data_IF_819912889614
#
_entry.id   IF_819912889614
#
_cell.length_a   1.000
_cell.length_b   1.000
_cell.length_c   1.000
_cell.angle_alpha   90.00
_cell.angle_beta   90.00
_cell.angle_gamma   90.00
#
_symmetry.space_group_name_H-M   'P 1'
#
loop_
_entity.id
_entity.type
_entity.pdbx_description
1 polymer ?
#
# COMPACT_ATOMS: atom_id res chain seq x y z
N UNK A 1 13.10 7.88 -4.56
CA UNK A 1 12.55 7.47 -5.87
C UNK A 1 11.08 6.84 -5.66
N UNK A 2 11.73 5.20 -5.40
CA UNK A 2 10.59 4.38 -5.17
C UNK A 2 9.79 4.53 -4.06
N UNK A 3 10.05 4.57 -2.72
CA UNK A 3 9.37 4.96 -1.97
C UNK A 3 8.31 6.31 -2.26
N UNK A 4 9.20 7.33 -2.54
CA UNK A 4 8.27 8.54 -2.84
C UNK A 4 7.23 8.33 -3.79
N UNK A 5 7.07 7.11 -4.95
CA UNK A 5 6.45 7.61 -6.18
C UNK A 5 5.68 6.40 -5.42
N UNK A 6 5.55 5.37 -4.22
CA UNK A 6 4.69 4.56 -3.51
C UNK A 6 3.96 5.26 -2.90
N UNK A 7 4.34 6.36 -2.12
CA UNK A 7 3.72 7.25 -1.01
C UNK A 7 3.09 7.98 -2.23
N UNK A 8 3.35 8.71 -2.82
CA UNK A 8 2.63 9.86 -3.79
C UNK A 8 1.58 8.82 -4.30
N UNK A 9 1.76 7.87 -4.58
CA UNK A 9 0.91 6.64 -5.41
C UNK A 9 -0.59 6.23 -4.69
N UNK A 10 -0.33 5.99 -2.79
CA UNK A 10 -1.09 5.52 -2.06
C UNK A 10 -2.03 7.11 -1.84
N UNK A 11 -1.60 8.00 -1.74
CA UNK A 11 -2.08 9.55 -1.61
C UNK A 11 -3.03 10.16 -2.78
N UNK A 12 -2.54 9.53 -3.70
CA UNK A 12 -3.56 10.05 -4.36
C UNK A 12 -4.57 9.15 -5.11
N UNK A 13 -4.04 7.95 -4.84
CA UNK A 13 -5.30 6.73 -5.23
C UNK A 13 -6.37 6.79 -4.07
N UNK A 14 -6.14 7.19 -2.45
CA UNK A 14 -6.79 7.28 -1.63
C UNK A 14 -7.70 8.77 -1.35
N UNK A 15 -7.60 9.58 -1.96
CA UNK A 15 -7.57 10.86 -1.37
C UNK A 15 -6.78 11.41 -0.23
N UNK A 16 -5.96 11.35 0.34
CA UNK A 16 -4.68 11.71 1.76
C UNK A 16 -4.80 13.08 1.54
N UNK A 17 -5.33 13.97 2.37
CA UNK A 17 -5.22 15.35 2.45
C UNK A 17 -3.83 15.53 3.53
N UNK A 18 -3.19 14.43 3.80
CA UNK A 18 -2.20 14.73 4.62
C UNK A 18 -1.14 13.68 4.58
N UNK A 19 -0.15 13.99 4.71
CA UNK A 19 1.63 13.48 4.48
C UNK A 19 1.53 12.21 5.05
N UNK A 20 2.05 11.07 4.03
CA UNK A 20 1.93 9.93 5.12
C UNK A 20 4.08 9.75 4.91
N UNK A 21 4.35 8.78 6.11
CA UNK A 21 5.71 8.37 5.25
C UNK A 21 5.90 6.66 5.33
N UNK A 22 7.31 5.81 5.48
CA UNK A 22 7.31 4.48 5.41
C UNK A 22 6.62 4.02 6.44
N UNK A 23 6.52 4.32 7.75
CA UNK A 23 6.30 3.89 8.76
C UNK A 23 4.57 4.09 9.37
N UNK A 24 4.12 5.01 8.12
CA UNK A 24 2.73 5.21 8.47
C UNK A 24 1.71 3.72 8.50
N UNK A 25 1.14 3.05 9.86
CA UNK A 25 0.02 2.53 9.62
C UNK A 25 -1.01 2.98 8.32
N UNK A 26 -1.87 2.01 7.83
CA UNK A 26 -2.62 2.66 6.46
C UNK A 26 -3.92 1.39 7.22
N UNK A 27 -3.79 0.07 7.16
CA UNK A 27 -4.97 -0.70 7.83
C UNK A 27 -5.14 -0.49 9.10
N UNK A 28 -4.45 -0.68 9.76
CA UNK A 28 -4.30 -0.73 11.31
C UNK A 28 -5.00 0.65 11.76
N UNK A 29 -4.59 1.75 11.15
CA UNK A 29 -4.66 2.63 12.02
C UNK A 29 -6.27 3.61 11.03
N UNK A 30 -6.41 2.68 9.89
CA UNK A 30 -8.16 2.79 9.60
C UNK A 30 -7.77 3.77 8.36
N UNK A 31 -6.82 4.33 8.10
CA UNK A 31 -6.49 5.03 6.63
C UNK A 31 -7.18 4.33 5.36
N UNK A 32 -7.00 2.74 5.64
CA UNK A 32 -7.40 2.29 4.54
C UNK A 32 -8.01 1.17 5.27
N UNK A 33 -9.53 1.58 5.24
CA UNK A 33 -10.67 0.35 5.68
C UNK A 33 -10.07 -1.01 5.03
N UNK A 34 -10.44 -2.19 5.59
CA UNK A 34 -10.85 -3.39 5.07
C UNK A 34 -11.42 -3.70 3.32
N UNK A 35 -12.16 -2.88 3.22
CA UNK A 35 -13.03 -3.34 2.21
C UNK A 35 -12.33 -2.93 0.75
N UNK A 36 -11.54 -1.45 1.28
CA UNK A 36 -10.38 -0.81 0.44
C UNK A 36 -9.57 -1.22 0.16
N UNK A 37 -8.87 -2.58 0.81
CA UNK A 37 -7.26 -3.57 0.35
C UNK A 37 -7.80 -3.67 -1.03
N UNK A 38 -8.70 -4.40 -1.14
CA UNK A 38 -9.09 -4.96 -2.78
C UNK A 38 -8.19 -3.63 -3.95
N UNK A 39 -8.43 -2.73 -3.25
CA UNK A 39 -8.21 -1.12 -4.20
C UNK A 39 -7.26 -0.89 -4.54
N UNK A 40 -6.46 -0.64 -2.92
CA UNK A 40 -5.07 -1.01 -3.01
C UNK A 40 -3.80 -1.94 -3.67
N UNK A 41 -4.54 -3.28 -3.38
CA UNK A 41 -3.95 -4.08 -4.47
C UNK A 41 -4.02 -4.23 -5.63
N UNK A 42 -4.79 -3.71 -6.35
CA UNK A 42 -5.46 -3.53 -7.48
C UNK A 42 -4.45 -1.79 -8.50
N UNK A 43 -4.00 -1.42 -6.95
CA UNK A 43 -3.69 -0.28 -7.75
C UNK A 43 -2.24 0.05 -8.03
N UNK A 44 -1.61 -1.01 -6.85
CA UNK A 44 -0.22 -1.21 -6.90
C UNK A 44 0.06 -2.60 -8.09
N UNK A 45 -1.06 -3.19 -8.35
CA UNK A 45 -0.78 -4.49 -9.48
C UNK A 45 -1.16 -3.43 -11.23
N UNK A 46 -1.65 -2.85 -10.85
CA UNK A 46 -1.72 -1.86 -12.30
C UNK A 46 -0.25 -0.71 -12.74
N UNK A 47 0.26 -0.71 -11.21
CA UNK A 47 1.02 0.62 -11.48
C UNK A 47 2.73 -0.50 -11.78
N UNK A 48 2.56 -1.43 -11.12
CA UNK A 48 4.17 -2.03 -10.90
C UNK A 48 4.20 -3.67 -12.06
N UNK A 49 3.25 -3.70 -12.23
CA UNK A 49 2.65 -5.18 -13.30
C UNK A 49 2.89 -6.31 -12.64
N UNK A 50 2.56 -6.19 -11.31
CA UNK A 50 2.31 -7.66 -10.39
C UNK A 50 1.31 -7.96 -10.22
N UNK A 51 1.05 -9.03 -9.76
CA UNK A 51 -0.14 -10.57 -8.91
C UNK A 51 -0.02 -10.46 -7.71
N UNK A 52 -1.24 -9.73 -6.99
CA UNK A 52 -0.69 -10.05 -5.40
C UNK A 52 -1.62 -10.88 -4.80
N UNK A 53 -1.81 -11.62 -4.36
CA UNK A 53 -3.07 -12.43 -3.60
C UNK A 53 -3.57 -11.93 -2.64
N UNK A 54 -4.53 -11.84 -2.27
CA UNK A 54 -5.02 -11.31 -0.98
C UNK A 54 -4.77 -11.92 0.51
N UNK A 55 -4.27 -12.92 0.15
CA UNK A 55 -4.34 -14.06 0.90
C UNK A 55 -2.45 -14.58 1.14
N UNK A 56 -2.35 -12.62 0.68
CA UNK A 56 -0.14 -12.61 1.14
C UNK A 56 -0.17 -11.94 1.49
N UNK A 57 -1.21 -11.10 1.78
CA UNK A 57 -1.45 -9.73 2.10
C UNK A 57 -2.47 -9.84 3.77
N UNK A 58 -2.08 -8.95 4.78
CA UNK A 58 -2.59 -8.45 5.85
C UNK A 58 -1.54 -7.35 6.65
N UNK A 59 -1.98 -7.23 8.01
CA UNK A 59 -1.48 -6.13 8.86
C UNK A 59 -0.08 -6.41 9.22
N UNK A 60 0.52 -7.61 9.54
CA UNK A 60 1.98 -8.44 9.68
C UNK A 60 2.99 -7.83 8.38
N UNK A 61 2.57 -7.80 7.42
CA UNK A 61 3.32 -7.38 6.46
C UNK A 61 2.87 -6.26 5.16
N UNK A 62 1.93 -5.70 5.10
CA UNK A 62 1.57 -4.89 4.18
C UNK A 62 0.82 -3.88 4.93
N UNK A 63 0.52 -3.43 6.53
CA UNK A 63 0.39 -2.12 7.14
C UNK A 63 0.69 -1.08 6.72
N UNK A 64 2.41 -0.47 6.35
CA UNK A 64 3.10 0.29 6.17
C UNK A 64 3.33 0.58 4.85
N UNK A 65 3.60 1.75 4.02
CA UNK A 65 4.43 2.07 2.77
C UNK A 65 5.50 1.08 2.67
N UNK A 66 6.38 1.20 4.02
CA UNK A 66 8.00 0.69 3.89
C UNK A 66 7.48 -0.85 3.74
N UNK A 67 6.73 -1.60 4.35
CA UNK A 67 6.30 -3.29 4.77
C UNK A 67 5.75 -3.74 3.19
N UNK A 68 4.65 -2.64 2.30
CA UNK A 68 4.16 -2.51 0.82
C UNK A 68 5.46 -2.50 -0.03
N UNK A 69 6.86 -1.86 0.08
CA UNK A 69 7.38 -1.78 -0.67
C UNK A 69 8.28 -2.98 -0.40
N UNK A 70 8.94 -3.32 0.90
CA UNK A 70 9.56 -4.67 0.73
C UNK A 70 9.07 -6.10 0.56
N UNK A 71 7.40 -5.79 0.26
CA UNK A 71 6.65 -7.06 -0.52
C UNK A 71 6.53 -7.16 -1.96
N UNK A 72 6.65 -6.00 -2.48
CA UNK A 72 6.50 -5.68 -3.87
C UNK A 72 8.14 -5.91 -4.30
N UNK A 73 8.71 -5.78 -3.94
CA UNK A 73 10.11 -6.18 -3.79
C UNK A 73 10.52 -7.88 -4.16
N UNK A 74 9.81 -8.71 -2.96
CA UNK A 74 10.11 -10.35 -2.86
C UNK A 74 9.10 -10.50 -4.27
N UNK A 75 8.29 -10.38 -4.92
CA UNK A 75 7.36 -10.79 -5.90
C UNK A 75 8.28 -10.57 -7.41
#
# INVERSE_FOLDING_TARGET
>A
MFMEHLIDLIRKSFDLDFDIDRDTPLISSGLIDSLRVSLLLTVLEREYGKTISTRDVGTDNFDTPGQIEKFLNKL
#
